data_IF_101646409621
#
_entry.id   IF_101646409621
#
_cell.length_a   1.000
_cell.length_b   1.000
_cell.length_c   1.000
_cell.angle_alpha   90.00
_cell.angle_beta   90.00
_cell.angle_gamma   90.00
#
_symmetry.space_group_name_H-M   'P 1'
#
loop_
_entity.id
_entity.type
_entity.pdbx_description
1 polymer ?
#
# COMPACT_ATOMS: atom_id res chain seq x y z
N UNK A 1 27.63 -17.87 -1.47
CA UNK A 1 26.82 -16.71 -1.30
C UNK A 1 25.49 -17.15 -1.88
N UNK A 2 24.77 -17.12 -0.39
CA UNK A 2 23.39 -18.40 -0.64
C UNK A 2 22.55 -16.36 -1.02
N UNK A 3 21.80 -17.13 -2.16
CA UNK A 3 20.43 -16.41 -2.81
C UNK A 3 19.51 -16.10 -2.10
N UNK A 4 19.35 -14.95 -1.78
CA UNK A 4 18.13 -14.79 -0.24
C UNK A 4 16.82 -15.09 -1.62
N UNK A 5 15.91 -16.66 -1.64
CA UNK A 5 15.15 -16.76 -2.03
C UNK A 5 14.20 -15.74 -1.58
N UNK A 6 13.66 -14.48 -1.93
CA UNK A 6 12.40 -13.43 -2.06
C UNK A 6 11.68 -14.68 -1.95
N UNK A 7 10.42 -14.53 -0.62
CA UNK A 7 9.11 -14.98 -0.39
C UNK A 7 8.05 -13.78 -1.24
N UNK A 8 8.82 -12.56 -1.51
CA UNK A 8 7.82 -11.79 -2.15
C UNK A 8 8.12 -11.64 -3.59
N UNK A 9 7.11 -11.15 -4.52
CA UNK A 9 7.74 -10.27 -5.74
C UNK A 9 6.24 -9.44 -5.57
N UNK A 10 7.32 -7.95 -5.52
CA UNK A 10 7.28 -7.06 -5.68
C UNK A 10 6.80 -6.01 -6.93
N UNK A 11 5.51 -5.20 -7.44
CA UNK A 11 6.19 -4.64 -8.89
C UNK A 11 5.49 -3.22 -8.16
N UNK A 12 6.14 -2.07 -8.40
CA UNK A 12 4.96 -0.86 -7.87
C UNK A 12 4.95 0.39 -9.66
N UNK A 13 4.04 0.91 -9.69
CA UNK A 13 3.75 1.81 -10.55
C UNK A 13 3.70 2.91 -9.82
N UNK A 14 4.16 4.31 -10.23
CA UNK A 14 3.52 5.81 -9.59
C UNK A 14 4.02 6.92 -10.52
N UNK A 15 3.23 7.84 -10.54
CA UNK A 15 3.14 8.78 -11.39
C UNK A 15 2.33 10.15 -10.97
N UNK A 16 3.04 11.27 -10.94
CA UNK A 16 2.96 12.26 -10.38
C UNK A 16 1.84 13.17 -11.25
N UNK A 17 0.66 13.97 -10.47
CA UNK A 17 -0.49 14.49 -11.43
C UNK A 17 0.22 15.12 -12.33
N UNK A 18 -0.08 15.36 -13.57
CA UNK A 18 0.08 16.29 -14.51
C UNK A 18 0.39 17.84 -14.12
N UNK A 19 1.60 18.10 -14.79
CA UNK A 19 2.12 19.00 -14.75
C UNK A 19 2.64 19.39 -13.20
N UNK A 20 2.45 18.65 -11.86
CA UNK A 20 3.22 19.22 -10.92
C UNK A 20 4.95 18.04 -10.82
N UNK A 21 5.40 18.84 -9.74
CA UNK A 21 6.72 18.10 -10.15
C UNK A 21 7.29 17.69 -8.76
N UNK A 22 6.39 17.13 -7.99
CA UNK A 22 6.07 16.14 -7.16
C UNK A 22 4.76 15.23 -7.07
N UNK A 23 5.45 13.85 -6.51
CA UNK A 23 4.16 13.07 -6.11
C UNK A 23 3.59 12.77 -4.77
N UNK A 24 2.67 13.17 -4.09
CA UNK A 24 1.94 13.38 -3.11
C UNK A 24 1.85 12.29 -2.20
N UNK A 25 1.78 10.98 -3.19
CA UNK A 25 1.81 9.32 -2.81
C UNK A 25 3.52 9.25 -2.22
N UNK A 26 3.25 8.47 -0.89
CA UNK A 26 4.74 7.56 -0.60
C UNK A 26 4.12 6.55 -0.46
N UNK A 27 5.52 5.18 -0.98
CA UNK A 27 5.06 4.11 -0.31
C UNK A 27 6.53 3.69 -0.04
N UNK A 28 6.34 2.48 0.48
CA UNK A 28 7.66 1.49 1.46
C UNK A 28 6.75 0.60 1.26
N UNK A 29 8.11 -0.39 1.35
CA UNK A 29 8.08 -1.83 1.82
C UNK A 29 9.49 -2.43 1.97
N UNK A 30 9.20 -3.73 2.93
CA UNK A 30 10.54 -4.33 3.48
C UNK A 30 10.29 -6.16 3.37
N UNK A 31 11.02 -6.96 2.86
CA UNK A 31 10.72 -8.16 3.40
C UNK A 31 12.31 -8.65 4.26
N UNK A 32 11.94 -9.60 4.95
CA UNK A 32 12.94 -9.93 6.46
C UNK A 32 12.39 -11.05 6.38
N UNK A 33 13.40 -11.95 6.98
CA UNK A 33 13.19 -13.58 6.94
C UNK A 33 12.06 -13.90 7.76
N UNK A 34 11.52 -13.19 8.32
CA UNK A 34 10.33 -13.34 9.29
C UNK A 34 8.96 -12.90 8.82
N UNK A 35 8.90 -11.73 8.13
CA UNK A 35 8.19 -10.87 7.93
C UNK A 35 8.36 -10.14 6.50
N UNK A 36 6.59 -9.76 5.90
CA UNK A 36 7.05 -8.49 4.89
C UNK A 36 6.13 -7.03 5.43
N UNK A 37 6.63 -5.69 5.51
CA UNK A 37 5.42 -4.93 5.50
C UNK A 37 5.49 -4.32 3.87
N UNK A 38 4.35 -3.59 3.61
CA UNK A 38 3.99 -2.77 2.55
C UNK A 38 3.02 -1.63 3.16
N UNK A 39 3.46 -0.05 2.71
CA UNK A 39 2.55 0.86 3.16
C UNK A 39 2.56 1.38 2.25
N UNK A 40 1.13 2.12 1.97
CA UNK A 40 1.19 3.73 0.70
C UNK A 40 0.10 4.54 1.97
N UNK A 41 1.01 5.48 1.40
CA UNK A 41 0.30 6.81 2.25
C UNK A 41 -0.03 7.71 1.09
N UNK A 42 -1.00 8.57 1.24
CA UNK A 42 -1.03 10.20 0.28
C UNK A 42 -1.82 11.01 1.32
N UNK A 43 -0.44 11.89 0.94
CA UNK A 43 -0.86 13.41 1.65
C UNK A 43 -1.83 14.14 1.63
N UNK A 44 -2.51 14.47 2.73
CA UNK A 44 -3.61 15.57 2.14
C UNK A 44 -3.11 16.72 1.66
N UNK A 45 -4.21 17.03 0.26
CA UNK A 45 -3.62 18.19 -0.64
C UNK A 45 -2.96 18.11 -2.15
N UNK A 46 -1.81 18.72 -2.33
CA UNK A 46 -1.24 18.48 -3.30
C UNK A 46 0.16 18.99 -3.32
N UNK A 47 1.38 18.96 -3.97
CA UNK A 47 2.65 19.16 -3.77
C UNK A 47 3.67 18.95 -2.85
N UNK A 48 4.32 20.05 -2.89
CA UNK A 48 5.46 19.66 -1.00
C UNK A 48 4.32 19.48 -0.13
N UNK A 49 3.47 19.86 0.12
CA UNK A 49 2.51 19.89 1.72
C UNK A 49 2.14 18.31 1.47
N UNK A 50 1.76 18.01 0.81
CA UNK A 50 1.18 16.68 0.67
C UNK A 50 2.58 15.58 1.00
N UNK A 51 3.73 16.18 -0.05
CA UNK A 51 4.79 15.05 0.32
C UNK A 51 5.04 14.88 1.64
N UNK A 52 5.95 16.16 2.38
CA UNK A 52 5.93 15.97 3.44
C UNK A 52 5.10 15.32 4.73
N UNK A 53 4.10 15.29 4.43
CA UNK A 53 2.94 14.46 5.97
C UNK A 53 3.12 13.09 5.05
N UNK A 54 3.09 12.64 3.80
CA UNK A 54 3.13 11.11 3.14
C UNK A 54 4.36 10.71 3.79
N UNK A 55 5.89 10.96 3.46
CA UNK A 55 7.02 11.09 3.77
C UNK A 55 7.16 10.80 5.32
N UNK A 56 6.88 11.76 5.90
CA UNK A 56 7.11 11.58 7.27
C UNK A 56 6.30 10.21 8.12
N UNK A 57 4.65 9.46 7.02
CA UNK A 57 4.49 8.53 7.25
C UNK A 57 5.75 7.42 7.43
N UNK A 58 5.99 7.30 6.23
CA UNK A 58 6.98 6.15 5.46
C UNK A 58 8.41 6.50 6.19
N UNK A 59 8.81 7.88 6.81
CA UNK A 59 10.08 7.72 7.91
C UNK A 59 9.63 6.89 9.00
N UNK A 60 8.15 7.07 9.36
CA UNK A 60 7.85 6.30 10.90
C UNK A 60 7.86 4.99 10.80
N UNK A 61 7.41 4.21 9.54
CA UNK A 61 7.46 2.75 9.12
C UNK A 61 8.85 2.17 9.08
N UNK A 62 9.76 2.99 8.13
CA UNK A 62 11.15 2.40 7.83
C UNK A 62 11.84 2.47 9.39
N UNK A 63 12.32 3.43 10.02
CA UNK A 63 12.55 2.85 11.25
C UNK A 63 12.08 1.60 12.25
N UNK A 64 10.45 1.47 11.99
CA UNK A 64 10.16 1.08 13.29
C UNK A 64 8.95 -0.19 12.56
N UNK A 65 9.56 -0.77 11.52
CA UNK A 65 8.68 -1.75 10.89
C UNK A 65 8.56 -2.89 11.55
N UNK A 66 9.30 -3.10 12.43
CA UNK A 66 9.09 -4.49 13.05
C UNK A 66 7.94 -4.73 14.17
N UNK A 67 7.31 -3.31 14.43
CA UNK A 67 6.26 -3.11 15.73
C UNK A 67 5.06 -3.71 14.83
N UNK A 68 3.51 -4.09 16.07
CA UNK A 68 2.31 -4.18 15.45
C UNK A 68 1.72 -2.81 14.34
N UNK A 69 1.02 -3.18 13.69
CA UNK A 69 -0.09 -2.12 12.82
C UNK A 69 -0.65 -1.12 14.14
N UNK A 70 -0.96 -1.49 14.96
CA UNK A 70 -1.38 -0.30 16.03
C UNK A 70 -0.67 0.87 16.58
N UNK A 71 0.86 0.05 16.90
CA UNK A 71 1.74 0.69 17.03
C UNK A 71 2.53 2.01 16.15
N UNK A 72 2.46 1.15 14.83
CA UNK A 72 2.78 2.16 13.65
C UNK A 72 1.96 3.38 13.33
N UNK A 73 0.41 2.92 13.53
CA UNK A 73 0.16 3.89 13.08
C UNK A 73 -0.01 5.31 14.66
N UNK A 74 -0.67 4.58 15.72
CA UNK A 74 0.28 5.30 16.49
C UNK A 74 1.16 6.77 16.39
N UNK A 75 2.53 5.84 16.28
CA UNK A 75 3.45 6.69 16.08
C UNK A 75 3.51 7.75 14.58
N UNK A 76 2.90 7.35 13.14
CA UNK A 76 2.42 8.17 12.50
C UNK A 76 1.98 9.30 12.62
N UNK A 77 1.17 8.85 13.79
CA UNK A 77 -0.36 10.05 14.33
C UNK A 77 0.71 11.26 14.84
N UNK A 78 1.17 10.91 15.83
CA UNK A 78 2.26 11.39 16.40
C UNK A 78 3.17 12.60 15.72
N UNK A 79 3.66 12.21 14.53
CA UNK A 79 4.56 12.40 13.60
C UNK A 79 3.95 13.23 12.95
N UNK A 80 2.71 13.53 12.08
CA UNK A 80 1.60 14.16 11.76
C UNK A 80 0.93 15.15 12.24
N UNK A 81 1.44 15.63 13.62
CA UNK A 81 1.00 16.60 14.68
C UNK A 81 1.80 18.19 14.09
N UNK A 82 0.57 18.80 14.17
CA UNK A 82 1.26 19.79 12.77
C UNK A 82 1.52 19.78 11.24
N UNK A 83 1.37 19.25 10.82
CA UNK A 83 0.99 18.76 9.16
C UNK A 83 -0.48 18.76 8.87
N UNK A 84 -0.73 18.51 7.45
CA UNK A 84 -1.40 18.31 6.27
C UNK A 84 -2.31 17.33 7.28
N UNK A 85 -1.81 15.91 7.36
CA UNK A 85 -1.97 14.86 7.74
C UNK A 85 -2.09 13.64 6.68
N UNK A 86 -2.63 12.21 6.52
CA UNK A 86 -2.50 11.82 5.25
C UNK A 86 -3.64 10.61 5.38
N UNK A 87 -3.89 9.86 4.41
CA UNK A 87 -4.58 8.80 4.31
C UNK A 87 -3.62 7.48 4.33
N UNK A 88 -3.70 6.30 4.63
CA UNK A 88 -2.42 5.53 4.94
C UNK A 88 -3.29 3.97 4.51
N UNK A 89 -3.05 3.35 3.80
CA UNK A 89 -2.98 1.70 3.68
C UNK A 89 -1.54 1.06 4.47
N UNK A 90 -1.92 -0.29 5.48
CA UNK A 90 -0.75 -0.62 5.64
C UNK A 90 -0.92 -2.31 5.75
N UNK A 91 0.20 -3.06 4.69
CA UNK A 91 0.03 -4.49 4.77
C UNK A 91 0.88 -5.29 5.28
N UNK A 92 0.59 -5.65 6.45
CA UNK A 92 2.13 -6.77 7.40
C UNK A 92 1.59 -8.28 7.37
N UNK A 93 2.61 -9.45 6.60
CA UNK A 93 2.81 -10.27 7.01
C UNK A 93 3.71 -11.12 7.76
N UNK A 94 3.01 -12.14 8.25
CA UNK A 94 3.66 -12.91 9.34
C UNK A 94 4.37 -14.05 8.89
N UNK A 95 5.22 -14.22 8.52
CA UNK A 95 5.63 -15.77 7.51
C UNK A 95 5.58 -16.81 8.50
N UNK A 96 6.47 -16.34 10.36
CA UNK A 96 5.84 -17.37 11.01
C UNK A 96 4.81 -18.29 11.55
N UNK A 97 3.18 -17.41 11.36
CA UNK A 97 2.21 -17.52 11.86
C UNK A 97 1.45 -17.93 10.83
N UNK A 98 1.84 -17.71 9.17
CA UNK A 98 1.18 -17.80 8.18
C UNK A 98 -0.07 -16.94 8.29
N UNK A 99 0.26 -15.47 8.88
CA UNK A 99 -1.07 -14.21 8.69
C UNK A 99 -0.43 -13.30 7.79
N UNK A 100 -1.59 -12.36 7.88
CA UNK A 100 -1.42 -11.15 7.14
C UNK A 100 -2.61 -10.31 7.81
N UNK A 101 -1.91 -9.34 8.15
CA UNK A 101 -2.76 -8.13 9.22
C UNK A 101 -2.73 -7.19 8.25
N UNK A 102 -3.94 -6.16 7.70
CA UNK A 102 -4.15 -5.12 7.11
C UNK A 102 -4.67 -3.83 7.98
N UNK A 103 -4.96 -3.04 7.39
CA UNK A 103 -5.33 -1.91 8.04
C UNK A 103 -5.87 -0.73 6.58
N UNK A 104 -6.80 0.00 6.58
CA UNK A 104 -7.05 1.25 5.02
C UNK A 104 -7.78 2.21 6.16
N UNK A 105 -7.01 3.23 6.47
CA UNK A 105 -7.53 4.76 6.96
C UNK A 105 -7.73 5.68 5.24
N UNK A 106 -8.84 6.22 5.31
CA UNK A 106 -9.24 7.32 3.94
C UNK A 106 -9.25 6.43 2.77
N UNK A 107 -8.85 6.39 1.75
CA UNK A 107 -9.39 6.47 0.35
C UNK A 107 -7.76 5.73 -0.04
N UNK A 108 -7.24 4.85 0.54
CA UNK A 108 -6.38 3.73 0.20
C UNK A 108 -7.19 2.39 -0.33
N UNK A 109 -6.72 1.74 -1.59
CA UNK A 109 -7.19 0.54 -1.44
C UNK A 109 -6.47 0.01 -1.24
N UNK A 110 -6.99 -1.71 -0.73
CA UNK A 110 -6.23 -3.00 -0.65
C UNK A 110 -6.82 -3.82 -1.21
N UNK A 111 -6.98 -4.63 -1.60
CA UNK A 111 -7.60 -6.17 -2.66
C UNK A 111 -6.57 -7.02 -2.01
N UNK A 112 -6.94 -7.73 -1.59
CA UNK A 112 -6.66 -9.21 -1.92
C UNK A 112 -7.15 -10.34 -3.34
N UNK A 113 -6.27 -11.26 -3.27
CA UNK A 113 -6.82 -11.54 -4.97
C UNK A 113 -6.08 -13.26 -4.31
N UNK A 114 -7.05 -14.16 -3.69
CA UNK A 114 -6.21 -15.79 -3.66
C UNK A 114 -6.13 -16.37 -4.65
N UNK A 115 -5.02 -17.41 -4.63
CA UNK A 115 -4.95 -18.18 -5.85
C UNK A 115 -6.48 -18.86 -6.08
N UNK A 116 -7.37 -19.34 -5.31
CA UNK A 116 -8.53 -20.25 -5.67
C UNK A 116 -9.96 -19.49 -5.18
N UNK A 117 -9.67 -17.90 -5.53
CA UNK A 117 -11.03 -17.31 -4.64
C UNK A 117 -11.10 -16.20 -5.37
N UNK A 118 -12.83 -15.16 -4.89
CA UNK A 118 -12.91 -14.25 -5.41
C UNK A 118 -11.94 -13.34 -5.03
N UNK A 119 -11.68 -12.34 -5.41
CA UNK A 119 -11.34 -10.79 -5.05
C UNK A 119 -12.06 -10.87 -3.69
N UNK A 120 -10.78 -10.00 -2.58
CA UNK A 120 -11.86 -9.44 -1.69
C UNK A 120 -10.81 -8.02 -0.59
N UNK A 121 -12.01 -7.22 -1.46
CA UNK A 121 -11.85 -5.84 -0.64
C UNK A 121 -11.45 -5.22 1.02
N UNK A 122 -10.39 -4.48 0.95
CA UNK A 122 -10.75 -4.38 2.35
C UNK A 122 -11.54 -2.79 2.52
N UNK A 123 -12.74 -3.31 3.22
CA UNK A 123 -13.35 -1.44 3.28
C UNK A 123 -12.65 -0.43 4.08
N UNK A 124 -12.02 0.87 3.52
CA UNK A 124 -11.39 1.73 4.45
C UNK A 124 -12.09 2.33 5.56
N UNK A 125 -11.66 2.44 6.59
CA UNK A 125 -11.88 3.44 7.40
C UNK A 125 -12.17 4.64 6.80
N UNK A 126 -13.44 5.64 7.22
CA UNK A 126 -13.18 6.86 6.28
C UNK A 126 -12.20 8.01 7.41
N UNK A 127 -12.13 8.76 6.45
CA UNK A 127 -11.40 9.82 7.26
C UNK A 127 -9.65 9.68 6.84
N UNK A 128 -8.55 9.90 7.84
CA UNK A 128 -7.34 10.44 7.46
C UNK A 128 -6.74 10.38 8.72
N UNK A 129 -5.29 10.49 8.82
CA UNK A 129 -4.59 10.71 10.11
C UNK A 129 -4.21 11.57 10.32
N UNK A 130 -5.19 12.71 11.33
CA UNK A 130 -5.17 13.91 11.92
C UNK A 130 -3.85 14.61 12.71
N UNK A 131 -3.22 13.62 13.34
CA UNK A 131 -2.11 14.14 14.49
C UNK A 131 -2.50 13.65 15.96
N UNK A 132 -4.03 13.08 15.87
CA UNK A 132 -5.10 12.88 17.07
C UNK A 132 -5.48 11.30 17.31
N UNK A 133 -5.78 10.70 18.15
CA UNK A 133 -6.54 9.60 18.38
C UNK A 133 -7.47 9.42 17.55
N UNK A 134 -7.31 8.20 16.37
CA UNK A 134 -8.40 8.13 15.71
C UNK A 134 -8.46 6.43 15.69
N UNK A 135 -9.98 6.29 15.11
CA UNK A 135 -10.56 5.14 14.85
C UNK A 135 -10.37 4.15 14.07
N UNK A 136 -10.40 2.84 14.05
CA UNK A 136 -9.29 2.34 12.67
C UNK A 136 -10.02 0.99 13.56
N UNK A 137 -10.01 0.10 11.91
CA UNK A 137 -9.77 -0.92 11.99
C UNK A 137 -8.70 -2.41 11.44
N UNK A 138 -8.40 -3.16 12.38
CA UNK A 138 -7.23 -4.06 11.44
C UNK A 138 -7.89 -5.22 11.19
N UNK A 139 -7.67 -5.87 10.38
CA UNK A 139 -8.20 -7.39 9.38
C UNK A 139 -7.15 -8.17 9.66
N UNK A 140 -7.09 -9.08 10.38
CA UNK A 140 -6.27 -10.40 10.19
C UNK A 140 -7.05 -11.79 9.90
N UNK A 141 -6.04 -12.01 8.87
CA UNK A 141 -6.98 -13.32 8.10
C UNK A 141 -5.24 -14.57 7.69
N UNK A 142 -5.76 -15.40 7.45
CA UNK A 142 -4.83 -16.60 7.09
C UNK A 142 -3.90 -15.96 5.71
N UNK A 143 -2.47 -16.36 5.60
CA UNK A 143 -1.87 -16.06 4.35
C UNK A 143 -1.26 -17.59 3.72
N UNK A 144 -2.07 -17.38 2.37
CA UNK A 144 -1.60 -18.52 1.82
C UNK A 144 -0.50 -18.12 0.74
N UNK A 145 -0.22 -19.38 0.07
CA UNK A 145 0.99 -19.38 -0.75
C UNK A 145 -0.05 -18.89 -2.46
N UNK A 146 0.80 -18.28 -2.75
CA UNK A 146 -0.23 -17.45 -4.48
C UNK A 146 -1.27 -16.16 -4.12
N UNK A 147 -1.16 -16.01 -2.78
CA UNK A 147 -1.97 -15.00 -2.17
C UNK A 147 -1.56 -13.54 -3.08
N UNK A 148 -2.10 -12.78 -3.84
CA UNK A 148 -1.95 -11.56 -4.38
C UNK A 148 -2.74 -10.11 -3.81
N UNK A 149 -1.49 -9.28 -3.16
CA UNK A 149 -2.08 -8.15 -2.39
C UNK A 149 -2.22 -6.81 -3.50
N UNK A 150 -3.26 -6.36 -3.73
CA UNK A 150 -2.99 -4.74 -4.61
C UNK A 150 -3.43 -4.00 -3.64
N UNK A 151 -2.03 -2.64 -3.41
CA UNK A 151 -2.26 -1.34 -2.84
C UNK A 151 -2.44 -0.26 -3.80
N UNK A 152 -3.09 0.66 -3.93
CA UNK A 152 -3.14 1.49 -4.71
C UNK A 152 -3.79 3.18 -3.75
N UNK A 153 -3.64 3.82 -4.47
CA UNK A 153 -4.47 5.72 -4.04
C UNK A 153 -5.45 5.61 -4.96
N UNK A 154 -6.16 6.95 -4.74
CA UNK A 154 -7.24 6.84 -5.67
C UNK A 154 -6.90 7.35 -6.90
N UNK A 155 -6.04 7.66 -7.31
CA UNK A 155 -5.78 8.07 -8.60
C UNK A 155 -5.61 6.76 -9.43
N UNK A 156 -6.13 5.61 -8.57
CA UNK A 156 -5.76 4.72 -9.39
C UNK A 156 -7.57 3.73 -10.09
N UNK A 157 -7.81 4.04 -11.11
CA UNK A 157 -9.60 3.27 -11.34
C UNK A 157 -9.58 2.07 -11.37
N UNK A 158 -10.16 1.47 -10.06
CA UNK A 158 -9.85 0.25 -9.47
C UNK A 158 -10.79 -0.20 -10.31
N UNK A 159 -12.01 0.33 -10.98
CA UNK A 159 -12.60 -0.73 -12.10
C UNK A 159 -12.23 -1.10 -13.40
N UNK A 160 -11.41 0.01 -14.21
CA UNK A 160 -10.83 0.07 -14.91
C UNK A 160 -9.32 -1.29 -15.05
N UNK A 161 -8.79 -1.06 -13.65
CA UNK A 161 -7.82 -2.14 -13.54
C UNK A 161 -8.13 -3.44 -12.93
N UNK A 162 -8.88 -4.05 -12.54
CA UNK A 162 -9.63 -5.16 -12.55
C UNK A 162 -10.66 -5.67 -13.78
N UNK A 163 -11.20 -4.93 -14.78
CA UNK A 163 -11.50 -5.31 -16.13
C UNK A 163 -10.55 -5.54 -16.49
N UNK A 164 -9.35 -4.87 -16.92
CA UNK A 164 -8.57 -5.28 -18.16
C UNK A 164 -7.18 -6.32 -17.79
N UNK A 165 -7.24 -6.66 -16.48
CA UNK A 165 -6.53 -8.11 -15.67
C UNK A 165 -6.81 -8.88 -15.80
N UNK A 166 -6.41 -9.98 -16.77
CA UNK A 166 -6.73 -11.47 -16.35
C UNK A 166 -6.16 -12.38 -15.70
N UNK A 167 -4.30 -11.99 -15.17
CA UNK A 167 -3.69 -12.81 -14.40
C UNK A 167 -3.17 -11.95 -13.23
N UNK A 168 -3.54 -12.18 -12.36
CA UNK A 168 -2.66 -11.73 -11.73
C UNK A 168 -2.08 -12.03 -10.66
N UNK A 169 -1.22 -13.43 -11.49
CA UNK A 169 0.14 -13.81 -10.69
C UNK A 169 1.68 -13.17 -11.22
N UNK A 170 1.33 -12.50 -12.28
CA UNK A 170 2.43 -11.86 -13.16
C UNK A 170 2.06 -10.53 -12.01
N UNK A 171 2.84 -10.42 -11.10
CA UNK A 171 2.83 -8.67 -10.69
C UNK A 171 3.60 -7.39 -11.54
N UNK A 172 4.48 -8.16 -12.45
CA UNK A 172 4.96 -7.00 -13.28
C UNK A 172 3.98 -6.59 -14.70
N UNK A 173 3.34 -7.52 -15.01
CA UNK A 173 2.32 -7.68 -15.54
C UNK A 173 1.35 -6.23 -15.29
N UNK A 174 1.32 -6.63 -14.45
CA UNK A 174 0.36 -5.67 -13.93
C UNK A 174 0.46 -4.62 -14.05
N UNK A 175 1.35 -4.07 -13.35
CA UNK A 175 2.12 -2.48 -13.65
C UNK A 175 2.31 -2.31 -14.53
N UNK A 176 3.00 -2.72 -15.90
CA UNK A 176 2.88 -2.57 -17.28
C UNK A 176 1.99 -2.78 -17.75
N UNK A 177 0.84 -3.36 -17.28
CA UNK A 177 -0.51 -3.02 -18.50
C UNK A 177 -1.22 -2.24 -18.09
N UNK A 178 -0.89 -1.94 -16.28
CA UNK A 178 -1.55 -0.43 -15.66
C UNK A 178 -0.83 0.34 -16.82
N UNK A 179 0.03 0.68 -16.41
CA UNK A 179 1.12 2.10 -17.14
C UNK A 179 0.53 2.05 -18.69
N UNK A 180 0.56 0.73 -19.69
CA UNK A 180 0.16 1.20 -20.84
C UNK A 180 -1.59 1.58 -20.94
N UNK A 181 -2.30 1.66 -20.19
CA UNK A 181 -3.62 1.49 -19.97
C UNK A 181 -3.56 3.38 -19.68
N UNK A 182 -2.96 3.41 -18.92
CA UNK A 182 -2.78 4.69 -18.24
C UNK A 182 -2.59 6.19 -18.90
N UNK A 183 -2.26 6.39 -20.00
CA UNK A 183 -1.73 7.48 -21.07
C UNK A 183 -2.94 8.11 -21.44
N UNK A 184 -3.63 8.82 -20.45
CA UNK A 184 -5.07 9.71 -20.16
C UNK A 184 -4.61 10.85 -19.06
N UNK A 185 -4.43 12.13 -19.45
CA UNK A 185 -3.78 13.45 -18.56
C UNK A 185 -3.93 13.37 -17.09
N UNK A 186 -3.08 13.00 -16.68
CA UNK A 186 -3.19 12.57 -14.89
C UNK A 186 -3.66 13.51 -13.93
N UNK A 187 -5.01 13.49 -13.65
CA UNK A 187 -5.67 14.52 -12.74
C UNK A 187 -5.50 14.23 -11.77
N UNK A 188 -4.57 13.63 -10.89
CA UNK A 188 -4.04 12.82 -9.70
C UNK A 188 -2.78 12.19 -9.60
N UNK A 189 -2.43 12.15 -7.71
CA UNK A 189 -1.23 11.61 -8.04
C UNK A 189 -1.61 10.04 -7.93
N UNK A 190 -0.88 9.45 -8.29
CA UNK A 190 -1.13 7.59 -8.64
C UNK A 190 0.18 6.67 -8.25
N UNK A 191 -0.49 5.74 -7.50
CA UNK A 191 0.42 4.64 -7.02
C UNK A 191 -0.10 3.49 -6.84
N UNK A 192 0.38 2.31 -7.92
CA UNK A 192 -0.28 1.13 -7.58
C UNK A 192 1.07 -0.24 -7.28
N UNK A 193 0.84 -1.13 -6.19
CA UNK A 193 1.79 -1.94 -6.29
C UNK A 193 0.87 -2.86 -5.88
N UNK A 194 1.87 -4.29 -6.86
CA UNK A 194 1.17 -5.64 -7.20
C UNK A 194 2.07 -6.25 -6.52
N UNK A 195 1.92 -7.28 -5.29
CA UNK A 195 2.48 -7.94 -4.25
C UNK A 195 2.12 -9.25 -4.18
N UNK A 196 2.97 -10.35 -4.33
CA UNK A 196 2.72 -11.82 -4.67
C UNK A 196 3.76 -12.70 -3.22
N UNK A 197 2.71 -13.03 -2.73
CA UNK A 197 3.06 -14.08 -1.67
C UNK A 197 3.70 -15.46 -2.38
N UNK A 198 4.78 -15.89 -2.77
CA UNK A 198 5.05 -17.48 -3.34
C UNK A 198 5.49 -18.40 -2.62
N UNK A 199 5.41 -18.19 -1.71
CA UNK A 199 5.62 -19.31 -0.07
C UNK A 199 7.30 -19.98 -0.92
N UNK A 200 8.78 -19.77 0.05
CA UNK A 200 9.55 -20.54 -0.46
C UNK A 200 8.87 -21.96 -0.05
#
# INVERSE_FOLDING_TARGET
MNAQNHRMEVSVFQEAKGGNRCNGDCFFYKETEHQFISVLADGLGSGSDAKESSNAVIEVIENHYEESIDQLIKRCNDKLIHKRGAVLGVLKLNFKNHTYSLTSIGNVGITLIPLNGRKKRTIPTPGYLPGYGYPYKIKREKLEQGNVFLMYSDGVNERKLFAEMTNFNDVTGITDTYARLHQETQTDDTTLMAIRYKAV
#
